data_IF_326596425248
#
_entry.id   IF_326596425248
#
_cell.length_a   1.000
_cell.length_b   1.000
_cell.length_c   1.000
_cell.angle_alpha   90.00
_cell.angle_beta   90.00
_cell.angle_gamma   90.00
#
_symmetry.space_group_name_H-M   'P 1'
#
loop_
_entity.id
_entity.type
_entity.pdbx_description
1 polymer ?
#
# COMPACT_ATOMS: atom_id res chain seq x y z
N UNK A 1 -59.40 26.59 19.88
CA UNK A 1 -59.88 25.47 21.02
C UNK A 1 -59.24 24.13 20.83
N UNK A 2 -58.89 23.41 21.70
CA UNK A 2 -58.08 22.01 21.61
C UNK A 2 -59.50 20.98 22.12
N UNK A 3 -59.14 20.40 21.12
CA UNK A 3 -60.69 19.73 21.55
C UNK A 3 -60.28 18.24 22.70
N UNK A 4 -60.38 18.78 24.05
CA UNK A 4 -60.32 17.27 25.12
C UNK A 4 -61.00 16.18 24.73
N UNK A 5 -60.16 15.38 24.54
CA UNK A 5 -60.78 14.31 24.11
C UNK A 5 -60.18 13.48 25.36
N UNK A 6 -61.49 12.76 26.20
CA UNK A 6 -60.58 12.04 27.65
C UNK A 6 -60.64 10.84 27.22
N UNK A 7 -60.43 10.01 25.93
CA UNK A 7 -60.29 8.60 25.71
C UNK A 7 -58.49 8.51 26.11
N UNK A 8 -58.22 7.50 26.73
CA UNK A 8 -56.87 7.14 26.45
C UNK A 8 -56.28 6.94 25.39
N UNK A 9 -55.04 7.53 25.15
CA UNK A 9 -54.16 7.84 23.91
C UNK A 9 -54.12 6.46 23.26
N UNK A 10 -53.84 5.27 23.98
CA UNK A 10 -53.18 3.65 23.46
C UNK A 10 -52.74 3.35 22.43
N UNK A 11 -51.95 4.16 21.80
CA UNK A 11 -50.74 4.39 21.13
C UNK A 11 -49.80 4.04 21.50
N UNK A 12 -49.16 2.84 20.61
CA UNK A 12 -48.04 2.34 21.42
C UNK A 12 -46.83 2.96 21.68
N UNK A 13 -46.34 2.96 22.51
CA UNK A 13 -45.15 3.65 23.29
C UNK A 13 -43.87 3.17 22.49
N UNK A 14 -42.65 3.91 22.61
CA UNK A 14 -41.34 3.66 21.96
C UNK A 14 -40.61 2.84 22.51
N UNK A 15 -40.91 1.84 23.55
CA UNK A 15 -40.29 0.78 24.19
C UNK A 15 -40.66 -0.60 23.45
N UNK A 16 -41.74 -0.58 22.17
CA UNK A 16 -42.66 -1.58 21.61
C UNK A 16 -43.30 -2.38 22.01
N UNK A 17 -43.63 -2.30 23.70
CA UNK A 17 -44.02 -3.65 24.53
C UNK A 17 -45.72 -3.20 25.10
N UNK A 18 -45.57 -1.97 25.59
CA UNK A 18 -46.57 -0.83 26.29
C UNK A 18 -47.20 -0.12 25.67
N UNK A 19 -48.80 0.43 25.67
CA UNK A 19 -49.58 1.16 24.82
C UNK A 19 -49.73 2.34 25.97
N UNK A 20 -49.87 3.59 25.51
CA UNK A 20 -49.80 5.02 26.51
C UNK A 20 -50.95 4.60 26.77
N UNK A 21 -51.16 4.66 28.57
CA UNK A 21 -52.38 4.91 29.12
C UNK A 21 -52.40 6.50 29.38
N UNK A 22 -51.91 7.38 29.11
CA UNK A 22 -51.96 8.97 29.28
C UNK A 22 -53.72 9.17 28.48
N UNK A 23 -54.08 10.31 28.70
CA UNK A 23 -55.37 11.00 28.12
C UNK A 23 -54.98 11.16 26.81
N UNK A 24 -55.75 11.36 25.93
CA UNK A 24 -55.77 11.95 24.64
C UNK A 24 -54.79 13.17 24.19
N UNK A 25 -53.29 13.28 24.29
CA UNK A 25 -53.01 14.12 23.83
C UNK A 25 -52.26 14.47 22.21
N UNK A 26 -51.42 15.60 22.41
CA UNK A 26 -50.58 16.51 20.69
C UNK A 26 -49.38 15.68 21.11
N UNK A 27 -48.75 15.64 20.20
CA UNK A 27 -47.22 15.45 19.83
C UNK A 27 -46.84 13.70 19.89
N UNK A 28 -45.98 13.42 20.68
CA UNK A 28 -45.11 11.84 20.57
C UNK A 28 -45.75 11.46 22.12
N UNK A 29 -45.73 10.14 22.10
CA UNK A 29 -45.80 9.73 23.90
C UNK A 29 -44.51 9.64 24.80
N UNK A 30 -44.43 9.93 25.46
CA UNK A 30 -43.19 10.00 26.13
C UNK A 30 -42.68 8.73 27.26
N UNK A 31 -41.68 8.56 27.38
CA UNK A 31 -41.20 7.68 27.42
C UNK A 31 -42.01 6.69 28.61
N UNK A 32 -41.67 5.17 28.47
CA UNK A 32 -42.44 4.09 29.01
C UNK A 32 -41.86 4.11 30.60
N UNK A 33 -43.21 4.20 31.67
CA UNK A 33 -42.88 4.74 32.82
C UNK A 33 -43.38 3.04 33.54
N UNK A 34 -43.62 2.15 32.90
CA UNK A 34 -43.95 1.08 33.60
C UNK A 34 -42.49 0.45 33.97
N UNK A 35 -42.42 -0.05 35.12
CA UNK A 35 -41.14 -0.66 35.87
C UNK A 35 -40.86 -1.94 35.40
N UNK A 36 -41.72 -2.90 34.30
CA UNK A 36 -41.47 -4.05 33.72
C UNK A 36 -40.27 -4.36 33.38
N UNK A 37 -39.42 -5.65 34.22
CA UNK A 37 -38.02 -5.77 33.83
C UNK A 37 -38.00 -6.92 32.38
N UNK A 38 -37.43 -6.05 31.28
CA UNK A 38 -37.19 -6.59 29.79
C UNK A 38 -36.30 -7.83 30.30
N UNK A 39 -35.79 -9.32 29.87
CA UNK A 39 -34.87 -9.96 29.42
C UNK A 39 -34.56 -9.66 28.49
N UNK A 40 -33.42 -9.55 28.02
CA UNK A 40 -32.51 -9.35 26.69
C UNK A 40 -31.67 -10.05 26.63
N UNK A 41 -31.35 -10.91 25.76
CA UNK A 41 -30.22 -12.27 24.96
C UNK A 41 -29.83 -11.58 24.08
N UNK A 42 -28.12 -11.39 24.48
CA UNK A 42 -27.20 -11.07 22.94
C UNK A 42 -27.08 -12.51 22.50
N UNK A 43 -27.19 -12.71 21.21
CA UNK A 43 -26.39 -13.92 20.31
C UNK A 43 -25.14 -14.57 21.03
N UNK A 44 -24.46 -13.93 22.00
CA UNK A 44 -22.97 -14.57 22.52
C UNK A 44 -23.94 -15.75 23.80
N UNK A 45 -24.98 -15.68 24.29
CA UNK A 45 -25.81 -16.74 24.95
C UNK A 45 -25.64 -15.39 26.55
N UNK A 46 -25.59 -14.34 26.71
CA UNK A 46 -25.79 -13.55 27.67
C UNK A 46 -26.97 -12.33 27.89
N UNK A 47 -27.49 -13.02 28.59
CA UNK A 47 -29.09 -12.07 29.39
C UNK A 47 -29.18 -11.24 30.45
N UNK A 48 -29.01 -9.75 29.81
CA UNK A 48 -29.41 -8.78 30.85
C UNK A 48 -30.76 -8.38 31.02
N UNK A 49 -31.00 -7.94 32.08
CA UNK A 49 -32.52 -7.76 32.50
C UNK A 49 -31.95 -5.94 32.78
N UNK A 50 -32.91 -5.52 31.96
CA UNK A 50 -33.28 -4.19 31.94
C UNK A 50 -34.88 -3.53 31.97
N UNK A 51 -34.92 -2.39 32.32
CA UNK A 51 -36.28 -1.71 32.91
C UNK A 51 -36.63 -1.66 31.32
N UNK A 52 -38.06 -1.45 31.42
CA UNK A 52 -38.49 -0.46 30.27
C UNK A 52 -37.73 0.70 29.77
N UNK A 53 -38.07 1.32 28.79
CA UNK A 53 -37.06 2.58 28.22
C UNK A 53 -35.80 2.72 28.95
N UNK A 54 -34.96 1.81 29.42
CA UNK A 54 -33.84 1.95 29.56
C UNK A 54 -32.82 1.68 28.42
N UNK A 55 -31.89 2.49 28.62
CA UNK A 55 -30.94 2.47 27.20
C UNK A 55 -30.18 0.73 27.39
N UNK A 56 -30.43 -0.20 26.23
CA UNK A 56 -29.51 -1.46 26.13
C UNK A 56 -28.34 -1.16 26.62
N UNK A 57 -27.48 -1.94 27.44
CA UNK A 57 -26.17 -1.66 27.39
C UNK A 57 -25.97 -2.65 26.85
N UNK A 58 -24.62 -2.08 26.44
CA UNK A 58 -23.55 -2.86 25.03
C UNK A 58 -23.14 -3.78 25.87
N UNK A 59 -22.77 -5.10 25.12
CA UNK A 59 -22.64 -6.55 25.73
C UNK A 59 -21.12 -6.25 25.83
N UNK A 60 -20.40 -6.37 26.99
CA UNK A 60 -18.96 -6.68 26.98
C UNK A 60 -17.87 -8.08 26.95
N UNK A 61 -18.77 -8.68 26.29
CA UNK A 61 -17.98 -10.06 25.85
C UNK A 61 -17.44 -9.80 25.12
N UNK A 62 -16.51 -10.95 24.43
CA UNK A 62 -15.89 -10.78 23.04
C UNK A 62 -17.16 -11.52 22.07
N UNK A 63 -17.17 -11.61 21.01
CA UNK A 63 -17.73 -12.19 19.93
C UNK A 63 -17.69 -13.76 19.45
N UNK A 64 -19.01 -14.62 20.18
CA UNK A 64 -18.28 -16.16 19.99
C UNK A 64 -19.25 -16.96 18.61
N UNK A 65 -19.50 -15.72 17.81
CA UNK A 65 -19.44 -16.67 16.41
C UNK A 65 -18.67 -17.22 15.65
N UNK A 66 -18.31 -18.13 15.13
CA UNK A 66 -17.79 -18.62 14.21
C UNK A 66 -16.64 -17.56 12.89
N UNK A 67 -15.08 -17.71 13.06
CA UNK A 67 -14.62 -16.64 12.43
C UNK A 67 -13.99 -17.78 11.65
N UNK A 68 -13.63 -17.18 10.24
CA UNK A 68 -12.49 -17.74 9.35
C UNK A 68 -11.06 -18.12 10.05
N UNK A 69 -10.92 -16.72 10.72
CA UNK A 69 -9.66 -16.22 11.12
C UNK A 69 -8.91 -17.80 12.09
N UNK A 70 -7.55 -17.51 12.37
CA UNK A 70 -6.94 -18.70 13.25
C UNK A 70 -6.77 -18.19 14.49
N UNK A 71 -6.85 -16.97 15.25
CA UNK A 71 -6.14 -16.41 16.16
C UNK A 71 -7.88 -15.99 17.16
N UNK A 72 -7.14 -15.55 17.73
CA UNK A 72 -8.13 -14.83 19.26
C UNK A 72 -8.93 -13.77 18.69
N UNK A 73 -10.05 -13.32 18.75
CA UNK A 73 -10.95 -12.38 18.16
C UNK A 73 -10.83 -11.18 19.11
N UNK A 74 -10.38 -10.30 18.62
CA UNK A 74 -10.47 -8.91 19.84
C UNK A 74 -12.11 -7.98 19.81
N UNK A 75 -12.43 -8.10 18.83
CA UNK A 75 -14.21 -7.25 19.14
C UNK A 75 -15.22 -7.36 20.08
N UNK A 76 -16.00 -6.71 20.18
CA UNK A 76 -16.94 -7.47 21.61
C UNK A 76 -18.14 -8.27 20.83
N UNK A 77 -19.21 -8.54 21.13
CA UNK A 77 -20.30 -8.76 20.82
C UNK A 77 -21.42 -7.42 20.45
N UNK A 78 -22.28 -7.95 19.21
CA UNK A 78 -22.69 -7.17 18.18
C UNK A 78 -23.80 -7.64 17.88
N UNK A 79 -24.76 -6.55 17.33
CA UNK A 79 -26.42 -7.32 16.95
C UNK A 79 -26.29 -7.17 15.42
N UNK A 80 -25.06 -6.19 14.60
CA UNK A 80 -25.02 -6.56 13.19
C UNK A 80 -25.15 -7.87 12.95
N UNK A 81 -25.87 -8.10 11.81
CA UNK A 81 -25.30 -9.91 11.02
C UNK A 81 -23.71 -9.89 10.65
N UNK A 82 -23.37 -8.60 10.14
CA UNK A 82 -22.21 -9.36 9.89
C UNK A 82 -20.69 -8.76 11.16
N UNK A 83 -19.63 -9.26 11.00
CA UNK A 83 -18.78 -9.41 11.65
C UNK A 83 -18.03 -8.14 11.86
N UNK A 84 -17.34 -7.19 12.52
CA UNK A 84 -16.42 -6.06 11.75
C UNK A 84 -14.91 -6.69 11.38
N UNK A 85 -14.27 -6.58 10.04
CA UNK A 85 -13.18 -6.75 9.92
C UNK A 85 -12.39 -6.70 10.85
N UNK A 86 -11.32 -8.04 10.84
CA UNK A 86 -10.51 -8.07 11.90
C UNK A 86 -9.23 -7.56 12.05
N UNK A 87 -8.64 -6.60 13.07
CA UNK A 87 -7.51 -5.95 12.93
C UNK A 87 -6.32 -6.59 13.76
N UNK A 88 -6.58 -7.77 14.10
CA UNK A 88 -5.61 -8.12 14.38
C UNK A 88 -4.45 -8.37 13.85
N UNK A 89 -3.11 -8.19 14.37
CA UNK A 89 -1.93 -8.25 13.41
C UNK A 89 -1.52 -9.59 13.17
N UNK A 90 -1.09 -10.13 11.92
CA UNK A 90 -0.55 -11.61 11.70
C UNK A 90 0.56 -11.64 10.64
N UNK A 91 1.84 -12.07 11.22
CA UNK A 91 2.61 -12.91 9.79
C UNK A 91 2.17 -13.29 8.43
N UNK A 92 1.91 -12.89 7.79
CA UNK A 92 1.81 -13.37 6.03
C UNK A 92 3.20 -13.00 5.23
N UNK A 93 3.09 -14.32 4.43
CA UNK A 93 4.12 -13.97 3.34
C UNK A 93 3.64 -13.85 1.92
N UNK A 94 4.00 -13.18 1.25
CA UNK A 94 3.60 -12.46 0.27
C UNK A 94 3.10 -13.70 -0.91
N UNK A 95 2.13 -12.96 -1.84
CA UNK A 95 1.63 -14.20 -2.87
C UNK A 95 2.91 -14.91 -3.54
N UNK A 96 4.22 -14.13 -3.63
CA UNK A 96 5.30 -14.36 -4.27
C UNK A 96 6.39 -15.34 -3.71
N UNK A 97 6.15 -15.34 -2.29
CA UNK A 97 6.82 -16.46 -1.46
C UNK A 97 8.08 -15.48 -0.66
N UNK A 98 8.23 -14.43 -1.11
CA UNK A 98 9.63 -13.40 -1.18
C UNK A 98 10.14 -13.26 0.23
N UNK A 99 8.77 -12.09 1.05
CA UNK A 99 8.66 -11.79 2.50
C UNK A 99 7.84 -12.15 3.02
N UNK A 100 8.18 -12.16 4.33
CA UNK A 100 6.88 -11.99 5.39
C UNK A 100 7.34 -10.60 5.81
N UNK A 101 5.70 -10.39 6.21
CA UNK A 101 5.46 -8.74 6.76
C UNK A 101 4.14 -9.46 7.71
N UNK A 102 4.28 -7.91 8.67
CA UNK A 102 3.02 -8.67 9.50
C UNK A 102 1.86 -7.60 8.96
N UNK A 103 0.81 -7.81 8.96
CA UNK A 103 -0.03 -7.26 8.25
C UNK A 103 -1.65 -7.37 9.11
N UNK A 104 -2.90 -6.67 8.80
CA UNK A 104 -3.69 -6.73 9.53
C UNK A 104 -4.42 -8.07 8.57
N UNK A 105 -5.34 -8.86 9.75
CA UNK A 105 -5.82 -10.33 9.32
C UNK A 105 -7.19 -10.40 8.42
N UNK A 106 -7.89 -8.87 8.25
CA UNK A 106 -8.67 -8.73 6.94
C UNK A 106 -7.67 -8.89 5.53
N UNK A 107 -6.45 -8.39 5.66
CA UNK A 107 -5.81 -8.28 4.31
C UNK A 107 -5.17 -10.00 4.08
N UNK A 108 -5.98 -10.33 3.09
CA UNK A 108 -6.37 -11.82 2.47
C UNK A 108 -4.50 -11.86 1.76
N UNK A 109 -4.32 -10.87 0.67
CA UNK A 109 -3.50 -11.36 0.20
C UNK A 109 -2.61 -9.97 0.08
N UNK A 110 -0.95 -10.17 0.14
CA UNK A 110 -0.43 -9.41 0.43
C UNK A 110 0.82 -9.16 -0.79
N UNK A 111 1.16 -8.00 -1.45
CA UNK A 111 2.20 -8.26 -2.47
C UNK A 111 3.14 -7.41 -1.85
N UNK A 112 4.24 -7.90 -2.31
CA UNK A 112 5.80 -7.41 -1.84
C UNK A 112 6.49 -7.31 -3.33
N UNK A 113 7.17 -5.86 -3.48
CA UNK A 113 7.32 -4.94 -4.15
C UNK A 113 9.00 -5.74 -4.44
N UNK A 114 8.90 -7.12 -4.36
CA UNK A 114 10.60 -7.52 -4.50
C UNK A 114 11.25 -7.38 -6.25
N UNK A 115 12.45 -6.64 -6.49
CA UNK A 115 12.38 -7.18 -7.94
C UNK A 115 13.16 -8.17 -8.19
N UNK A 116 12.84 -8.88 -9.97
CA UNK A 116 12.90 -10.26 -9.97
C UNK A 116 14.58 -10.45 -9.51
N UNK A 117 15.15 -9.38 -10.56
CA UNK A 117 17.01 -9.27 -9.94
C UNK A 117 17.30 -10.85 -11.25
N UNK A 118 17.12 -11.81 -11.64
CA UNK A 118 17.07 -12.70 -12.58
C UNK A 118 18.28 -12.25 -13.52
N UNK A 119 19.09 -12.51 -14.00
CA UNK A 119 19.90 -12.39 -15.27
C UNK A 119 19.25 -12.54 -16.68
N UNK A 120 19.14 -11.34 -17.22
CA UNK A 120 18.83 -11.76 -18.96
C UNK A 120 19.88 -12.15 -19.73
N UNK A 121 19.59 -12.05 -20.72
CA UNK A 121 20.87 -12.87 -21.95
C UNK A 121 21.79 -11.58 -22.20
N UNK A 122 20.89 -10.89 -22.18
CA UNK A 122 22.54 -9.72 -22.26
C UNK A 122 23.15 -9.61 -21.24
N UNK A 123 23.19 -9.84 -20.17
CA UNK A 123 24.18 -10.09 -18.79
C UNK A 123 23.71 -9.04 -18.25
N UNK A 124 22.47 -8.29 -18.06
CA UNK A 124 21.38 -7.69 -17.13
C UNK A 124 20.85 -8.29 -16.13
N UNK A 125 20.43 -7.76 -15.07
CA UNK A 125 19.54 -8.13 -13.95
C UNK A 125 18.41 -7.97 -14.30
N UNK A 126 17.24 -8.22 -14.69
CA UNK A 126 15.87 -7.86 -14.65
C UNK A 126 15.40 -6.95 -13.37
N UNK A 127 14.71 -6.03 -13.97
CA UNK A 127 14.69 -4.45 -13.20
C UNK A 127 13.26 -4.76 -12.99
N UNK A 128 12.00 -5.42 -13.75
CA UNK A 128 10.66 -5.35 -13.23
C UNK A 128 10.24 -5.95 -11.62
N UNK A 129 9.39 -5.80 -11.41
CA UNK A 129 8.57 -6.20 -10.32
C UNK A 129 8.58 -7.72 -10.42
N UNK A 130 8.66 -8.57 -9.33
CA UNK A 130 8.79 -10.10 -9.73
C UNK A 130 7.37 -10.43 -10.60
N UNK A 131 7.56 -11.71 -11.45
CA UNK A 131 7.12 -12.32 -11.87
C UNK A 131 7.12 -13.59 -12.14
N UNK A 132 6.22 -14.49 -11.95
CA UNK A 132 5.86 -15.83 -12.36
C UNK A 132 6.05 -16.08 -14.38
N UNK A 133 7.51 -16.48 -14.60
CA UNK A 133 7.46 -16.72 -15.97
C UNK A 133 9.31 -16.11 -16.12
N UNK A 134 9.46 -16.16 -17.67
CA UNK A 134 10.32 -15.63 -18.19
C UNK A 134 10.60 -14.52 -18.18
N UNK A 135 11.88 -13.69 -17.98
CA UNK A 135 11.98 -12.26 -17.62
C UNK A 135 11.88 -11.88 -19.48
N UNK A 136 10.86 -10.90 -19.71
CA UNK A 136 11.15 -10.10 -21.27
C UNK A 136 12.24 -10.01 -21.49
N UNK A 137 12.48 -9.96 -23.05
CA UNK A 137 13.84 -10.36 -23.67
C UNK A 137 14.14 -8.58 -24.24
N UNK A 138 13.64 -8.03 -23.84
CA UNK A 138 13.59 -6.24 -23.76
C UNK A 138 14.36 -5.52 -22.69
N UNK A 139 15.65 -5.53 -23.05
CA UNK A 139 16.21 -4.59 -21.52
C UNK A 139 16.22 -3.16 -21.70
N UNK A 140 15.56 -2.40 -21.11
CA UNK A 140 15.65 -1.06 -21.25
C UNK A 140 16.84 -0.31 -20.46
N UNK A 141 17.86 -1.13 -19.88
CA UNK A 141 19.41 -0.70 -19.16
C UNK A 141 20.18 -0.09 -19.96
N UNK A 142 20.77 0.89 -19.65
CA UNK A 142 22.29 0.99 -20.61
C UNK A 142 23.17 0.16 -20.38
N UNK A 143 24.23 0.12 -21.42
CA UNK A 143 24.80 -1.03 -21.54
C UNK A 143 26.07 -1.01 -20.73
N UNK A 144 26.74 -1.90 -20.39
CA UNK A 144 27.65 -2.02 -19.37
C UNK A 144 28.69 -2.70 -20.13
N UNK A 145 28.84 -2.57 -21.31
CA UNK A 145 30.34 -2.82 -21.74
C UNK A 145 31.08 -1.64 -21.87
N UNK A 146 32.41 -1.70 -21.74
CA UNK A 146 33.63 -0.44 -21.63
C UNK A 146 33.62 -0.03 -22.81
N UNK A 147 34.02 1.50 -22.63
CA UNK A 147 34.06 2.09 -24.51
C UNK A 147 34.89 1.68 -24.75
N UNK A 148 35.75 1.74 -26.11
CA UNK A 148 36.89 1.76 -26.83
C UNK A 148 38.53 1.82 -25.93
N UNK A 149 38.03 3.23 -25.18
CA UNK A 149 38.91 3.86 -24.38
C UNK A 149 39.12 3.16 -23.31
N UNK A 150 38.11 2.37 -22.71
CA UNK A 150 38.07 2.40 -21.43
C UNK A 150 37.35 2.75 -19.87
N UNK A 151 37.17 3.95 -20.76
CA UNK A 151 37.08 5.06 -19.36
C UNK A 151 35.63 5.67 -19.00
N UNK A 152 34.82 4.72 -19.69
CA UNK A 152 33.39 4.91 -19.22
C UNK A 152 32.77 3.36 -19.59
N UNK A 153 31.51 2.98 -19.36
CA UNK A 153 30.73 2.43 -19.78
C UNK A 153 30.02 3.05 -21.11
N UNK A 154 29.53 2.55 -21.70
CA UNK A 154 28.37 2.56 -22.96
C UNK A 154 27.34 3.14 -22.51
N UNK A 155 26.95 4.61 -23.23
CA UNK A 155 25.84 5.38 -22.51
C UNK A 155 24.56 4.86 -23.15
N UNK A 156 24.55 4.00 -24.14
CA UNK A 156 23.38 3.81 -25.02
C UNK A 156 22.78 2.31 -24.52
N UNK A 157 21.31 2.47 -24.39
CA UNK A 157 20.37 1.63 -24.27
C UNK A 157 21.17 0.11 -24.64
N UNK A 158 20.79 -0.76 -23.82
CA UNK A 158 20.74 -2.29 -23.99
C UNK A 158 20.56 -2.71 -25.29
N UNK A 159 21.65 -2.84 -26.56
CA UNK A 159 21.38 -3.14 -27.83
C UNK A 159 22.08 -4.46 -28.22
N UNK A 160 22.25 -5.58 -27.52
CA UNK A 160 21.75 -6.61 -27.48
C UNK A 160 20.85 -7.33 -28.50
N UNK A 161 21.75 -8.01 -29.55
CA UNK A 161 22.90 -8.70 -29.88
C UNK A 161 23.73 -7.86 -30.27
N UNK A 162 23.36 -6.81 -30.70
CA UNK A 162 24.28 -5.89 -31.34
C UNK A 162 25.41 -5.63 -30.84
N UNK A 163 26.64 -5.28 -32.03
CA UNK A 163 28.23 -4.42 -31.37
C UNK A 163 27.54 -3.08 -30.70
N UNK A 164 28.46 -2.97 -29.82
CA UNK A 164 28.55 -1.28 -29.00
C UNK A 164 28.78 -0.31 -30.37
N UNK A 165 27.61 0.28 -30.61
CA UNK A 165 27.61 1.60 -31.25
C UNK A 165 28.87 2.32 -31.04
N UNK A 166 29.50 3.52 -32.12
CA UNK A 166 30.65 4.57 -31.83
C UNK A 166 30.24 5.57 -30.62
N UNK A 167 31.20 5.68 -29.58
CA UNK A 167 31.06 6.90 -28.54
C UNK A 167 30.72 8.01 -28.47
N UNK A 168 29.80 8.75 -28.44
CA UNK A 168 29.42 10.03 -28.87
C UNK A 168 29.61 10.73 -27.82
N UNK A 169 29.89 10.24 -26.56
CA UNK A 169 30.43 10.76 -25.41
C UNK A 169 31.57 12.31 -25.32
N UNK A 170 31.37 13.44 -24.97
CA UNK A 170 32.24 14.80 -25.10
C UNK A 170 32.93 15.00 -23.82
N UNK A 171 34.09 15.21 -24.10
CA UNK A 171 34.99 15.82 -22.71
C UNK A 171 35.71 17.00 -23.16
N UNK A 172 35.70 17.82 -21.93
CA UNK A 172 36.17 19.07 -21.77
C UNK A 172 37.56 19.12 -21.78
N UNK A 173 38.69 19.37 -22.80
CA UNK A 173 39.71 19.11 -22.27
C UNK A 173 40.53 20.64 -21.79
N UNK A 174 40.84 21.20 -20.96
CA UNK A 174 41.17 22.21 -20.35
C UNK A 174 43.08 22.18 -21.03
N UNK A 175 43.39 23.52 -21.45
CA UNK A 175 44.77 23.80 -21.49
C UNK A 175 45.76 23.76 -20.07
N UNK A 176 46.44 23.53 -20.00
CA UNK A 176 47.26 23.18 -18.30
C UNK A 176 47.39 25.19 -18.27
N UNK A 177 47.25 25.66 -19.21
CA UNK A 177 47.85 27.33 -19.15
C UNK A 177 46.13 28.09 -18.66
N UNK A 178 45.08 26.98 -18.19
CA UNK A 178 43.96 27.26 -17.84
C UNK A 178 42.87 28.52 -18.69
N UNK A 179 43.71 28.96 -19.91
CA UNK A 179 42.90 29.88 -20.16
C UNK A 179 42.11 29.68 -21.67
N UNK A 180 42.22 28.02 -21.92
CA UNK A 180 40.93 27.32 -22.93
C UNK A 180 41.10 26.30 -22.66
N UNK A 181 39.85 26.48 -23.25
CA UNK A 181 39.04 24.97 -22.75
C UNK A 181 38.32 24.50 -24.62
N UNK A 182 38.60 22.93 -25.04
CA UNK A 182 38.19 22.42 -26.18
C UNK A 182 36.91 21.12 -25.73
N UNK A 183 35.75 21.19 -26.21
CA UNK A 183 34.92 20.02 -26.26
C UNK A 183 35.98 18.95 -27.27
N UNK A 184 35.91 17.64 -26.81
CA UNK A 184 36.47 16.32 -28.12
C UNK A 184 35.57 15.24 -27.96
N UNK A 185 35.23 14.79 -28.97
CA UNK A 185 34.36 13.36 -28.55
C UNK A 185 35.70 12.13 -28.49
N UNK A 186 35.04 11.52 -27.26
CA UNK A 186 35.54 10.32 -26.83
C UNK A 186 36.20 9.40 -28.23
N UNK A 187 35.53 9.70 -29.34
CA UNK A 187 35.93 8.68 -30.44
C UNK A 187 37.54 8.98 -31.03
N UNK A 188 38.32 10.59 -30.83
CA UNK A 188 38.90 11.04 -31.06
C UNK A 188 40.14 11.01 -29.79
N UNK A 189 40.02 10.35 -28.60
CA UNK A 189 40.96 10.30 -27.49
C UNK A 189 41.70 9.20 -27.36
N UNK A 190 42.83 9.04 -27.62
CA UNK A 190 43.62 7.81 -27.26
C UNK A 190 43.98 7.56 -26.20
N UNK A 191 43.91 6.17 -25.38
CA UNK A 191 43.91 5.86 -24.13
C UNK A 191 45.21 5.77 -23.42
N UNK A 192 46.33 6.51 -24.10
CA UNK A 192 47.32 6.40 -23.33
C UNK A 192 47.80 7.18 -22.44
N UNK A 193 47.46 6.45 -21.25
CA UNK A 193 46.90 6.80 -19.72
C UNK A 193 47.87 8.56 -19.56
N UNK A 194 47.16 9.72 -19.16
CA UNK A 194 47.77 10.71 -18.88
C UNK A 194 47.55 12.51 -19.69
N UNK A 195 47.50 12.05 -20.91
CA UNK A 195 47.76 12.95 -22.13
C UNK A 195 46.81 12.71 -23.58
N UNK A 196 45.83 13.58 -24.28
CA UNK A 196 45.58 13.50 -25.59
C UNK A 196 46.39 14.74 -25.93
N UNK A 197 46.60 14.11 -27.54
CA UNK A 197 46.77 14.82 -28.31
C UNK A 197 45.75 15.59 -29.21
N UNK A 198 45.24 16.90 -28.68
CA UNK A 198 44.96 17.42 -29.58
C UNK A 198 45.22 17.57 -31.06
N UNK A 199 44.44 17.72 -32.36
CA UNK A 199 44.68 18.47 -33.19
C UNK A 199 45.74 18.76 -33.93
N UNK A 200 46.51 19.34 -32.90
CA UNK A 200 47.36 20.70 -32.83
C UNK A 200 48.89 20.21 -31.78
N UNK A 201 48.78 19.38 -31.02
CA UNK A 201 49.36 18.01 -30.44
C UNK A 201 49.88 18.38 -29.07
N UNK A 202 48.84 19.35 -28.54
CA UNK A 202 48.75 20.08 -26.94
C UNK A 202 48.40 18.92 -26.23
N UNK A 203 48.71 19.04 -24.68
CA UNK A 203 48.83 17.83 -24.00
C UNK A 203 47.89 18.61 -22.87
N UNK A 204 46.27 18.50 -23.13
CA UNK A 204 45.21 18.37 -21.91
C UNK A 204 44.52 17.56 -20.60
N UNK A 205 44.45 17.95 -19.82
CA UNK A 205 43.48 17.14 -18.86
C UNK A 205 42.47 16.37 -19.19
N UNK A 206 41.88 15.86 -19.21
CA UNK A 206 40.29 15.42 -19.00
C UNK A 206 39.54 15.55 -17.74
N UNK A 207 38.56 16.19 -17.54
CA UNK A 207 37.49 16.53 -16.84
C UNK A 207 36.48 15.93 -17.38
N UNK A 208 35.67 15.03 -16.95
CA UNK A 208 34.33 14.29 -17.03
C UNK A 208 33.12 15.44 -16.56
N UNK A 209 32.51 15.65 -17.98
CA UNK A 209 31.29 15.97 -17.19
C UNK A 209 30.70 15.09 -16.53
N UNK A 210 29.78 15.67 -15.58
CA UNK A 210 29.00 14.45 -14.88
C UNK A 210 27.29 13.76 -15.53
#
# INVERSE_FOLDING_TARGET
MAHLCNKKCMKRLPCGSHDCDQPCHSGDCKECTKTSIKKLSCDCGEEVRVQCGAITPECKKRCARVHACAHQVTHTCHNKETCPPCYAQVQRTCVGGHDTSTVYCYEDKITCNVMCGKPLPCGHKCQEEYHNGICKKECKQHCLIKCKNGSHNCVATCHYPHKCPSCKETFILKCKCGNKEQRALCSFVQSNGKTLLNPGGVQARISKIG
#
